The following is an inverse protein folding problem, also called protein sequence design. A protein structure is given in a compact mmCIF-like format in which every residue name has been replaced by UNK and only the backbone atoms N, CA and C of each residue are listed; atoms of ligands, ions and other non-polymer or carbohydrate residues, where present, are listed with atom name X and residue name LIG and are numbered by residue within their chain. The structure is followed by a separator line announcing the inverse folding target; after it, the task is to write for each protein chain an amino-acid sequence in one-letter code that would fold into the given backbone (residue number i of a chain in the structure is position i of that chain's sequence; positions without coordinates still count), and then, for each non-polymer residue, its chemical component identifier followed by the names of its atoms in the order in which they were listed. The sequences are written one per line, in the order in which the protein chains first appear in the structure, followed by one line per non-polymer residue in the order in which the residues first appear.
data_IF_032591117721
#
_entry.id   IF_032591117721
#
_cell.length_a   1.000
_cell.length_b   1.000
_cell.length_c   1.000
_cell.angle_alpha   90.00
_cell.angle_beta   90.00
_cell.angle_gamma   90.00
#
_symmetry.space_group_name_H-M   'P 1'
#
loop_
_entity.id
_entity.type
_entity.pdbx_description
1 polymer ?
#
# COMPACT_ATOMS: atom_id res chain seq x y z
N UNK A 1 1.61 21.33 -16.89
CA UNK A 1 1.60 22.75 -16.37
C UNK A 1 1.90 22.21 -15.12
N UNK A 2 2.99 23.17 -14.80
CA UNK A 2 3.22 23.47 -13.43
C UNK A 2 2.51 23.88 -12.27
N UNK A 3 1.40 22.84 -11.60
CA UNK A 3 0.53 23.62 -10.77
C UNK A 3 1.34 24.43 -9.35
N UNK A 4 1.60 25.55 -9.61
CA UNK A 4 1.67 26.90 -8.85
C UNK A 4 1.13 26.62 -7.70
N UNK A 5 1.48 26.58 -6.36
CA UNK A 5 0.92 26.59 -4.98
C UNK A 5 1.88 26.99 -3.67
N UNK A 6 0.80 27.16 -2.47
CA UNK A 6 1.83 27.53 -1.59
C UNK A 6 1.30 26.54 -0.50
N UNK A 7 2.18 25.31 0.03
CA UNK A 7 2.06 24.61 1.31
C UNK A 7 0.92 25.22 2.52
N UNK A 8 1.68 26.23 2.46
CA UNK A 8 1.09 26.49 3.66
C UNK A 8 0.97 27.98 3.42
N UNK A 9 -0.15 28.43 3.11
CA UNK A 9 -1.17 29.64 1.97
C UNK A 9 -1.15 30.61 3.35
N UNK A 10 -1.42 30.05 4.47
CA UNK A 10 -1.86 30.82 5.80
C UNK A 10 -0.64 31.75 5.89
N UNK A 11 0.46 31.56 5.92
CA UNK A 11 1.67 31.99 6.06
C UNK A 11 1.21 33.49 5.32
N UNK A 12 0.69 33.66 4.68
CA UNK A 12 0.65 34.81 3.47
C UNK A 12 -0.41 35.85 4.01
N UNK A 13 -1.62 35.92 5.32
CA UNK A 13 -1.81 36.55 6.34
C UNK A 13 -1.03 37.20 7.28
N UNK A 14 0.26 36.71 7.58
CA UNK A 14 1.76 37.79 8.27
C UNK A 14 1.62 38.83 7.31
N UNK A 15 1.58 39.36 6.05
CA UNK A 15 1.81 40.22 5.88
C UNK A 15 0.65 41.19 5.70
N UNK A 16 0.01 41.01 6.27
CA UNK A 16 -0.94 42.01 6.78
C UNK A 16 -0.70 42.98 8.41
N UNK A 17 -0.67 42.20 8.71
CA UNK A 17 0.25 42.67 10.65
C UNK A 17 1.70 43.51 10.07
N UNK A 18 2.35 43.14 9.22
CA UNK A 18 3.50 43.25 8.76
C UNK A 18 3.54 44.46 8.12
N UNK A 19 2.59 44.44 7.22
CA UNK A 19 2.27 45.91 6.55
C UNK A 19 2.14 47.13 7.41
N UNK A 20 0.89 46.94 8.12
CA UNK A 20 0.45 48.16 9.43
C UNK A 20 1.89 48.60 9.52
N UNK A 21 2.68 47.66 10.04
CA UNK A 21 4.20 47.70 10.97
C UNK A 21 4.69 48.23 10.23
N UNK A 22 4.63 48.18 8.95
CA UNK A 22 6.00 48.62 7.73
C UNK A 22 5.29 50.08 7.55
N UNK A 23 4.20 50.34 7.76
CA UNK A 23 3.17 51.62 7.28
C UNK A 23 3.68 52.81 8.20
N UNK A 24 3.37 52.15 9.64
CA UNK A 24 3.62 52.97 11.36
C UNK A 24 5.06 53.28 11.01
N UNK A 25 6.18 52.36 10.78
CA UNK A 25 7.61 52.73 10.96
C UNK A 25 7.94 53.89 9.85
N UNK A 26 7.34 53.79 8.60
CA UNK A 26 7.30 54.85 7.43
C UNK A 26 6.89 56.60 7.72
N UNK A 27 5.89 56.49 8.77
CA UNK A 27 5.03 57.32 9.42
C UNK A 27 6.25 58.43 10.22
N UNK A 28 6.58 56.93 11.07
CA UNK A 28 7.56 57.98 12.25
C UNK A 28 8.86 58.20 12.54
N UNK A 29 9.07 57.37 11.28
CA UNK A 29 10.70 58.01 10.93
C UNK A 29 10.72 59.23 10.16
N UNK A 30 9.25 60.58 9.92
CA UNK A 30 9.18 61.23 9.24
C UNK A 30 9.02 62.38 10.56
N UNK A 31 8.56 61.98 11.83
CA UNK A 31 8.54 62.70 12.85
C UNK A 31 9.90 62.50 13.78
N UNK A 32 10.38 64.01 14.08
CA UNK A 32 11.40 64.35 14.86
C UNK A 32 11.21 63.72 16.11
N UNK A 33 12.55 63.19 16.48
CA UNK A 33 12.67 62.87 18.06
C UNK A 33 12.16 63.22 19.02
N UNK A 34 11.02 62.16 19.78
CA UNK A 34 10.36 63.31 20.66
C UNK A 34 10.95 63.54 21.68
N UNK A 35 12.43 63.33 22.01
CA UNK A 35 13.35 64.18 22.74
C UNK A 35 13.22 65.55 22.85
N UNK A 36 12.92 66.34 21.67
CA UNK A 36 12.86 67.67 21.57
C UNK A 36 11.40 68.24 22.11
N UNK A 37 10.81 67.42 22.62
CA UNK A 37 9.51 67.93 23.32
C UNK A 37 9.81 68.36 24.68
N UNK A 38 10.88 67.32 25.29
CA UNK A 38 11.10 67.11 26.81
C UNK A 38 12.30 68.24 27.29
N UNK A 39 12.57 68.49 26.22
CA UNK A 39 14.17 69.17 26.53
C UNK A 39 14.07 70.82 25.66
N UNK A 40 14.79 71.94 26.53
CA UNK A 40 14.99 72.99 26.27
C UNK A 40 15.99 72.78 24.92
N UNK A 41 15.35 74.09 23.86
CA UNK A 41 16.06 73.82 22.34
C UNK A 41 18.02 73.59 22.58
N UNK A 42 18.39 74.80 23.30
CA UNK A 42 19.55 74.60 23.56
C UNK A 42 20.36 73.24 24.06
N UNK A 43 19.80 72.52 24.75
CA UNK A 43 20.42 71.34 25.19
C UNK A 43 19.82 69.88 24.60
N UNK A 44 19.05 70.59 23.60
CA UNK A 44 18.75 69.56 22.58
C UNK A 44 19.92 69.36 21.76
N UNK A 45 20.32 70.69 21.09
CA UNK A 45 21.19 70.71 19.71
C UNK A 45 22.61 69.96 20.30
N UNK A 46 22.98 70.10 21.54
CA UNK A 46 24.25 69.43 22.32
C UNK A 46 23.78 67.50 22.77
N UNK A 47 22.84 67.53 23.64
CA UNK A 47 22.79 66.42 23.81
C UNK A 47 22.24 65.17 23.15
N UNK A 48 20.94 65.67 21.99
CA UNK A 48 20.47 65.16 20.87
C UNK A 48 21.45 65.12 19.88
N UNK A 49 23.04 63.94 20.10
CA UNK A 49 23.38 63.69 18.77
C UNK A 49 22.49 63.19 17.54
N UNK A 50 22.99 64.34 16.80
CA UNK A 50 21.94 64.22 15.57
C UNK A 50 21.90 62.57 14.88
N UNK A 51 21.13 61.62 15.37
CA UNK A 51 20.89 60.30 15.18
C UNK A 51 21.41 60.46 13.72
N UNK A 52 21.84 59.90 13.07
CA UNK A 52 23.07 59.46 12.24
C UNK A 52 21.51 59.41 11.31
N UNK A 53 21.95 59.99 9.78
CA UNK A 53 20.82 60.12 8.97
C UNK A 53 20.26 58.80 8.59
N UNK A 54 18.70 58.55 9.36
CA UNK A 54 18.33 57.05 9.12
C UNK A 54 17.84 56.90 7.64
N UNK A 55 18.88 56.84 7.05
CA UNK A 55 18.57 56.25 5.76
C UNK A 55 17.28 55.89 5.17
N UNK A 56 16.42 56.39 4.47
CA UNK A 56 14.77 55.43 4.24
C UNK A 56 15.41 54.08 3.59
N UNK A 57 16.49 53.77 3.50
CA UNK A 57 16.56 52.21 2.50
C UNK A 57 16.28 51.31 3.74
N UNK A 58 16.99 51.62 5.60
CA UNK A 58 16.40 50.99 6.26
C UNK A 58 15.19 50.35 6.35
N UNK A 59 14.30 51.07 6.38
CA UNK A 59 12.71 50.68 6.41
C UNK A 59 12.28 50.00 5.38
N UNK A 60 12.89 50.34 3.83
CA UNK A 60 12.59 49.38 3.07
C UNK A 60 13.60 48.00 2.72
N UNK A 61 14.86 47.94 3.31
CA UNK A 61 15.12 46.44 3.55
C UNK A 61 14.71 45.77 4.46
N UNK A 62 14.12 46.47 5.63
CA UNK A 62 13.33 45.28 6.67
C UNK A 62 11.83 44.84 6.01
N UNK A 63 11.28 45.52 5.34
CA UNK A 63 10.40 45.54 4.36
C UNK A 63 10.12 44.46 3.52
N UNK A 64 11.60 44.61 2.64
CA UNK A 64 11.97 43.19 1.70
C UNK A 64 12.36 41.75 2.36
N UNK A 65 12.90 42.31 3.27
CA UNK A 65 13.02 40.67 4.22
C UNK A 65 11.95 40.34 4.81
N UNK A 66 10.98 41.32 5.26
CA UNK A 66 9.92 40.59 5.85
C UNK A 66 8.86 40.05 4.74
N UNK A 67 9.02 40.46 3.53
CA UNK A 67 8.02 40.00 2.18
C UNK A 67 8.67 38.80 1.83
N UNK A 68 10.17 38.46 1.87
CA UNK A 68 10.87 37.12 1.52
C UNK A 68 10.46 36.05 2.30
N UNK A 69 10.93 36.78 3.89
CA UNK A 69 10.62 35.29 5.21
C UNK A 69 9.13 34.98 4.53
N UNK A 70 7.90 35.81 4.80
CA UNK A 70 6.61 35.47 4.59
C UNK A 70 6.38 34.60 3.29
N UNK A 71 6.82 34.39 2.39
CA UNK A 71 6.86 33.92 1.04
C UNK A 71 7.50 32.66 0.76
N UNK A 72 8.48 32.36 1.57
CA UNK A 72 9.35 31.61 2.24
C UNK A 72 9.11 30.68 2.88
N UNK A 73 8.40 30.93 4.21
CA UNK A 73 7.46 30.43 5.09
C UNK A 73 6.32 29.72 4.34
N UNK A 74 5.42 30.21 3.41
CA UNK A 74 4.40 30.39 2.66
C UNK A 74 4.58 28.99 1.77
N UNK A 75 5.85 28.82 1.73
CA UNK A 75 6.20 27.28 1.02
C UNK A 75 6.02 27.10 -0.49
N UNK A 76 6.57 28.07 -1.43
CA UNK A 76 6.21 27.90 -2.88
C UNK A 76 6.18 26.19 -3.67
N UNK A 77 5.39 25.63 -3.84
CA UNK A 77 6.00 24.47 -4.79
C UNK A 77 5.10 24.80 -6.14
N UNK A 78 6.11 24.29 -6.97
CA UNK A 78 5.74 23.64 -8.78
C UNK A 78 6.19 22.36 -9.16
N UNK A 79 7.20 21.40 -8.20
CA UNK A 79 7.13 20.38 -8.87
C UNK A 79 6.86 19.17 -7.38
N UNK A 80 6.41 17.98 -7.85
CA UNK A 80 6.26 16.95 -7.28
C UNK A 80 7.24 15.94 -6.88
N UNK A 81 7.88 15.52 -6.04
CA UNK A 81 8.33 14.66 -5.57
C UNK A 81 8.12 13.28 -6.04
N UNK A 82 8.95 12.69 -6.79
CA UNK A 82 8.72 11.15 -7.08
C UNK A 82 8.92 10.58 -6.08
N UNK A 83 7.46 9.85 -5.27
CA UNK A 83 7.71 8.59 -4.25
C UNK A 83 8.33 7.13 -4.76
N UNK A 84 9.10 6.91 -4.76
CA UNK A 84 9.14 4.71 -4.29
C UNK A 84 7.60 4.54 -3.96
N UNK A 85 6.47 4.56 -4.49
CA UNK A 85 5.77 3.26 -4.06
C UNK A 85 5.81 2.25 -4.09
N UNK A 86 6.37 1.43 -2.96
CA UNK A 86 6.59 0.03 -2.38
C UNK A 86 5.53 -0.67 -2.60
N UNK A 87 5.02 -1.23 -3.95
CA UNK A 87 4.14 -2.20 -4.07
C UNK A 87 5.08 -3.39 -3.22
N UNK A 88 4.26 -3.79 -2.33
CA UNK A 88 4.51 -5.22 -1.97
C UNK A 88 3.87 -6.13 -2.88
N UNK A 89 5.21 -6.72 -3.48
CA UNK A 89 4.67 -7.61 -4.29
C UNK A 89 4.59 -9.09 -3.77
N UNK A 90 3.01 -9.33 -3.79
CA UNK A 90 3.04 -10.62 -2.93
C UNK A 90 2.68 -11.44 -4.22
N UNK A 91 3.23 -12.75 -4.62
CA UNK A 91 2.56 -13.95 -5.64
C UNK A 91 1.70 -14.84 -4.92
N UNK A 92 0.22 -15.05 -5.60
CA UNK A 92 -0.43 -15.82 -5.19
C UNK A 92 -0.98 -16.66 -6.16
N UNK A 93 -1.48 -17.76 -5.86
CA UNK A 93 -1.78 -19.10 -6.63
C UNK A 93 -2.93 -19.70 -5.64
N UNK A 94 -3.72 -19.40 -6.76
CA UNK A 94 -5.37 -20.15 -5.98
C UNK A 94 -5.56 -21.29 -7.31
N UNK A 95 -5.33 -22.72 -5.86
CA UNK A 95 -5.67 -24.20 -6.93
C UNK A 95 -7.20 -24.58 -6.87
N UNK A 96 -7.74 -24.76 -7.39
CA UNK A 96 -8.92 -25.42 -7.39
C UNK A 96 -9.13 -27.06 -8.03
N UNK A 97 -9.78 -27.99 -7.28
CA UNK A 97 -9.64 -29.41 -7.60
C UNK A 97 -11.11 -29.14 -8.45
N UNK A 98 -10.68 -29.94 -9.73
CA UNK A 98 -11.93 -30.38 -10.64
C UNK A 98 -12.39 -32.13 -10.44
N UNK A 99 -11.63 -32.80 -9.80
CA UNK A 99 -11.98 -33.94 -9.89
C UNK A 99 -13.63 -34.23 -9.61
N UNK A 100 -13.70 -35.45 -10.16
CA UNK A 100 -15.58 -36.20 -10.00
C UNK A 100 -15.55 -36.07 -9.28
N UNK A 101 -15.03 -36.11 -7.59
CA UNK A 101 -15.98 -36.04 -6.20
C UNK A 101 -16.00 -34.28 -5.65
N UNK A 102 -15.68 -33.38 -6.56
CA UNK A 102 -16.57 -32.21 -6.23
C UNK A 102 -18.14 -32.01 -6.70
N UNK A 103 -18.30 -33.24 -7.79
CA UNK A 103 -19.77 -32.98 -8.24
C UNK A 103 -20.69 -33.66 -6.82
N UNK A 104 -20.50 -34.29 -5.89
CA UNK A 104 -21.14 -34.73 -5.03
C UNK A 104 -21.84 -33.34 -4.15
N UNK A 105 -22.92 -34.23 -3.67
CA UNK A 105 -24.49 -32.95 -3.18
C UNK A 105 -24.28 -33.03 -1.70
N UNK A 106 -23.31 -33.33 -0.86
CA UNK A 106 -23.66 -33.01 0.23
C UNK A 106 -23.30 -32.01 0.97
N UNK A 107 -23.13 -31.02 0.48
CA UNK A 107 -22.85 -29.71 1.02
C UNK A 107 -24.19 -28.81 -0.27
N UNK A 108 -24.87 -27.93 -0.30
CA UNK A 108 -26.04 -27.53 -1.24
C UNK A 108 -25.27 -26.10 -1.78
N UNK A 109 -25.21 -25.72 -2.84
CA UNK A 109 -25.76 -26.82 -4.01
C UNK A 109 -24.86 -27.79 -4.11
N UNK A 110 -23.91 -27.96 -4.54
CA UNK A 110 -22.80 -28.68 -4.60
C UNK A 110 -21.83 -28.60 -4.30
N UNK A 111 -20.84 -29.38 -3.79
CA UNK A 111 -19.23 -28.75 -3.42
C UNK A 111 -18.81 -27.61 -4.70
N UNK A 112 -18.78 -28.24 -6.44
CA UNK A 112 -18.34 -27.66 -7.34
C UNK A 112 -18.53 -25.76 -7.03
N UNK A 113 -19.79 -25.71 -6.82
CA UNK A 113 -20.76 -24.62 -6.82
C UNK A 113 -20.28 -24.17 -5.26
N UNK A 114 -20.33 -23.92 -4.23
CA UNK A 114 -19.14 -23.78 -2.92
C UNK A 114 -17.80 -23.57 -3.56
N UNK A 115 -17.31 -24.77 -4.16
CA UNK A 115 -15.56 -24.25 -4.72
C UNK A 115 -15.57 -22.96 -5.43
N UNK A 116 -16.37 -22.73 -6.41
CA UNK A 116 -16.24 -21.66 -7.35
C UNK A 116 -16.89 -20.33 -6.56
N UNK A 117 -17.63 -20.26 -6.01
CA UNK A 117 -17.90 -19.39 -4.93
C UNK A 117 -16.90 -18.98 -3.81
N UNK A 118 -16.41 -19.70 -3.47
CA UNK A 118 -15.53 -19.69 -2.49
C UNK A 118 -13.87 -19.09 -3.14
N UNK A 119 -13.96 -19.40 -3.94
CA UNK A 119 -12.47 -19.01 -4.91
C UNK A 119 -12.77 -17.93 -5.41
N UNK A 120 -14.06 -17.49 -5.81
CA UNK A 120 -14.58 -16.06 -5.86
C UNK A 120 -14.07 -15.07 -4.89
N UNK A 121 -14.86 -15.29 -4.00
CA UNK A 121 -15.01 -14.80 -2.40
C UNK A 121 -13.42 -14.15 -1.86
N UNK A 122 -12.74 -14.90 -2.21
CA UNK A 122 -11.01 -15.15 -1.84
C UNK A 122 -10.33 -14.07 -3.01
N UNK A 123 -11.06 -14.30 -3.99
CA UNK A 123 -10.41 -13.32 -5.00
C UNK A 123 -10.59 -11.84 -4.97
N UNK A 124 -12.21 -11.71 -4.58
CA UNK A 124 -13.22 -10.41 -4.18
C UNK A 124 -12.46 -9.55 -3.08
N UNK A 125 -12.38 -10.46 -1.67
CA UNK A 125 -11.79 -9.94 -0.84
C UNK A 125 -10.46 -9.49 -0.78
N UNK A 126 -10.00 -9.28 -1.73
CA UNK A 126 -8.42 -8.19 -1.73
C UNK A 126 -7.31 -9.30 -1.42
N UNK A 127 -7.25 -10.25 -2.68
CA UNK A 127 -5.74 -10.76 -2.71
C UNK A 127 -4.95 -9.53 -3.13
N UNK A 128 -4.23 -9.02 -2.28
CA UNK A 128 -3.04 -8.18 -2.94
C UNK A 128 -1.60 -8.60 -3.88
N UNK A 129 -1.67 -7.90 -4.78
CA UNK A 129 -0.38 -8.74 -5.64
C UNK A 129 -0.90 -9.30 -6.71
N UNK A 130 -0.08 -10.12 -7.12
CA UNK A 130 -0.26 -11.10 -8.40
C UNK A 130 -1.14 -12.23 -8.00
N UNK A 131 -2.03 -12.61 -8.74
CA UNK A 131 -2.70 -13.80 -8.60
C UNK A 131 -2.65 -14.75 -9.75
N UNK A 132 -2.60 -16.06 -9.57
CA UNK A 132 -2.59 -16.89 -10.39
C UNK A 132 -3.87 -17.96 -10.51
N UNK A 133 -3.99 -18.24 -11.49
CA UNK A 133 -5.31 -19.57 -10.99
C UNK A 133 -5.18 -21.08 -11.58
N UNK A 134 -4.72 -21.88 -10.82
CA UNK A 134 -4.94 -23.50 -11.35
C UNK A 134 -6.14 -24.65 -10.81
N UNK A 135 -6.20 -25.35 -12.34
CA UNK A 135 -7.25 -26.22 -12.09
C UNK A 135 -6.53 -27.50 -12.01
N UNK A 136 -7.17 -28.65 -11.67
CA UNK A 136 -6.67 -30.15 -11.61
C UNK A 136 -7.68 -30.69 -11.03
N UNK A 137 -7.17 -32.23 -12.26
CA UNK A 137 -7.63 -33.42 -12.29
C UNK A 137 -6.68 -34.34 -12.19
N UNK A 138 -6.54 -35.32 -13.41
CA UNK A 138 -5.54 -36.40 -13.89
C UNK A 138 -4.19 -35.52 -13.54
N UNK A 139 -4.41 -34.61 -13.89
CA UNK A 139 -3.34 -33.19 -14.53
C UNK A 139 -3.89 -32.29 -14.00
N UNK A 140 -2.80 -31.15 -13.64
CA UNK A 140 -2.56 -29.97 -13.60
C UNK A 140 -2.62 -28.70 -14.47
N UNK A 141 -3.84 -27.69 -15.09
CA UNK A 141 -3.64 -26.47 -15.96
C UNK A 141 -3.35 -25.64 -15.25
N UNK A 142 -3.11 -24.32 -15.85
CA UNK A 142 -3.37 -23.11 -15.92
C UNK A 142 -3.88 -22.40 -16.59
N UNK A 143 -4.95 -22.00 -16.05
CA UNK A 143 -6.20 -20.94 -16.30
C UNK A 143 -5.82 -20.02 -16.69
N UNK A 144 -5.09 -19.20 -15.47
CA UNK A 144 -4.71 -17.60 -15.78
C UNK A 144 -3.43 -17.69 -15.18
N UNK A 145 -2.43 -17.29 -15.69
CA UNK A 145 -1.08 -16.79 -15.09
C UNK A 145 -1.03 -15.95 -14.08
N UNK A 146 -0.05 -15.08 -13.47
CA UNK A 146 -0.31 -14.50 -12.38
C UNK A 146 -0.56 -13.08 -12.89
N UNK A 147 -1.54 -12.74 -12.61
CA UNK A 147 -1.86 -10.99 -13.14
C UNK A 147 -2.37 -10.00 -11.88
N UNK A 148 -2.11 -9.01 -12.00
CA UNK A 148 -2.96 -8.20 -10.67
C UNK A 148 -4.14 -7.83 -11.20
N UNK A 149 -4.76 -8.14 -12.34
CA UNK A 149 -6.17 -8.15 -12.54
C UNK A 149 -7.05 -9.27 -11.88
N UNK A 150 -7.79 -8.85 -10.76
CA UNK A 150 -8.85 -9.64 -10.44
C UNK A 150 -9.70 -10.35 -10.87
N UNK A 151 -10.33 -9.20 -11.78
CA UNK A 151 -11.92 -9.30 -12.40
C UNK A 151 -11.25 -10.52 -13.69
N UNK A 152 -10.32 -10.29 -14.27
CA UNK A 152 -10.15 -11.55 -15.32
C UNK A 152 -10.27 -13.47 -14.57
N UNK A 153 -9.35 -13.60 -12.83
CA UNK A 153 -10.42 -14.73 -12.67
C UNK A 153 -11.41 -14.31 -12.44
N UNK A 154 -12.58 -13.35 -11.71
CA UNK A 154 -13.49 -13.60 -11.15
C UNK A 154 -14.82 -14.19 -12.70
N UNK A 155 -14.47 -13.80 -13.82
CA UNK A 155 -14.49 -14.17 -14.78
C UNK A 155 -14.61 -15.60 -15.52
N UNK A 156 -13.38 -16.46 -15.15
CA UNK A 156 -12.61 -17.92 -15.30
C UNK A 156 -13.16 -18.45 -14.54
N UNK A 157 -13.26 -18.61 -13.22
CA UNK A 157 -13.75 -19.59 -12.30
C UNK A 157 -15.48 -20.12 -12.49
N UNK A 158 -15.94 -19.25 -12.74
CA UNK A 158 -17.78 -19.68 -12.92
C UNK A 158 -17.51 -21.08 -13.77
N UNK A 159 -16.47 -21.40 -14.77
CA UNK A 159 -16.63 -21.57 -16.43
C UNK A 159 -15.55 -23.18 -15.80
N UNK A 160 -15.17 -23.19 -14.97
CA UNK A 160 -14.20 -24.53 -14.28
C UNK A 160 -15.23 -25.36 -13.94
N UNK A 161 -15.53 -26.48 -14.62
CA UNK A 161 -16.27 -27.85 -13.96
C UNK A 161 -15.07 -29.06 -14.24
N UNK A 162 -15.61 -30.43 -14.08
CA UNK A 162 -14.79 -31.43 -14.01
C UNK A 162 -15.03 -32.23 -15.72
N UNK A 163 -16.09 -31.50 -16.12
CA UNK A 163 -16.31 -32.25 -17.49
C UNK A 163 -15.40 -31.27 -18.64
N UNK A 164 -14.98 -29.95 -18.50
CA UNK A 164 -13.88 -29.19 -18.99
C UNK A 164 -12.32 -30.14 -18.98
N UNK A 165 -11.82 -30.94 -17.91
CA UNK A 165 -10.97 -31.06 -17.77
C UNK A 165 -10.68 -32.82 -18.77
N UNK A 166 -9.32 -32.83 -19.90
CA UNK A 166 -8.93 -33.43 -20.65
C UNK A 166 -9.60 -35.47 -20.27
N UNK A 167 -8.54 -35.08 -18.94
CA UNK A 167 -8.80 -36.29 -18.06
C UNK A 167 -9.48 -36.64 -16.67
N UNK A 168 -10.80 -37.27 -16.50
CA UNK A 168 -11.21 -37.63 -15.13
C UNK A 168 -9.67 -37.93 -14.05
N UNK A 169 -9.61 -37.77 -12.87
CA UNK A 169 -8.78 -38.06 -11.91
C UNK A 169 -8.28 -37.25 -10.85
N UNK A 170 -7.36 -37.53 -9.61
CA UNK A 170 -7.21 -36.75 -8.82
C UNK A 170 -5.69 -36.81 -8.58
N UNK A 171 -4.40 -35.28 -8.89
CA UNK A 171 -3.49 -35.50 -8.94
C UNK A 171 -2.97 -34.49 -8.35
N UNK A 172 -3.29 -34.35 -6.88
CA UNK A 172 -2.82 -32.97 -6.28
C UNK A 172 -1.54 -32.43 -6.46
N UNK A 173 -0.62 -33.29 -6.38
CA UNK A 173 1.21 -32.92 -6.40
C UNK A 173 1.50 -32.25 -7.35
N UNK A 174 0.90 -32.51 -8.74
CA UNK A 174 1.37 -31.89 -9.73
C UNK A 174 0.50 -30.34 -9.84
N UNK A 175 -0.85 -29.83 -9.35
CA UNK A 175 -1.23 -28.41 -9.24
C UNK A 175 -0.36 -28.00 -8.47
N UNK A 176 0.67 -28.78 -7.13
CA UNK A 176 1.50 -27.97 -5.80
C UNK A 176 2.42 -27.72 -7.13
N UNK A 177 2.81 -28.55 -7.62
CA UNK A 177 4.19 -28.41 -8.58
C UNK A 177 4.41 -26.72 -9.62
N UNK A 178 2.75 -27.34 -10.32
CA UNK A 178 2.52 -26.23 -11.37
C UNK A 178 2.80 -24.75 -10.70
N UNK A 179 2.21 -24.85 -9.10
CA UNK A 179 1.75 -23.61 -8.45
C UNK A 179 3.04 -23.01 -8.31
N UNK A 180 4.11 -24.13 -7.40
CA UNK A 180 5.89 -23.96 -7.17
C UNK A 180 6.63 -23.17 -8.76
N UNK A 181 6.63 -23.82 -9.62
CA UNK A 181 6.68 -22.95 -10.83
C UNK A 181 6.08 -21.91 -11.18
N UNK A 182 5.08 -21.60 -11.28
CA UNK A 182 4.32 -20.70 -11.96
C UNK A 182 4.49 -19.22 -10.86
N UNK A 183 5.18 -19.47 -9.31
CA UNK A 183 5.44 -18.63 -8.69
C UNK A 183 7.03 -18.06 -9.18
N UNK A 184 7.74 -19.18 -8.70
CA UNK A 184 9.33 -18.95 -9.28
C UNK A 184 9.33 -18.44 -10.97
N UNK A 185 8.99 -18.73 -11.81
CA UNK A 185 8.79 -17.89 -12.84
C UNK A 185 8.57 -16.90 -12.81
N UNK A 186 7.95 -16.43 -12.20
CA UNK A 186 7.58 -14.66 -11.93
C UNK A 186 8.51 -14.54 -10.84
N UNK A 187 9.50 -14.79 -10.15
CA UNK A 187 10.40 -14.26 -9.15
C UNK A 187 9.87 -14.34 -7.71
N UNK A 188 8.72 -15.08 -7.71
CA UNK A 188 8.56 -14.87 -6.16
C UNK A 188 9.32 -15.96 -5.67
N UNK A 189 10.33 -16.34 -4.65
CA UNK A 189 11.17 -17.28 -3.86
C UNK A 189 10.21 -17.75 -2.95
N UNK A 190 9.03 -16.78 -2.67
CA UNK A 190 8.09 -17.09 -1.04
C UNK A 190 6.49 -16.66 -1.95
N UNK A 191 5.71 -17.26 -1.51
CA UNK A 191 4.38 -17.16 -2.20
C UNK A 191 3.08 -17.72 -1.46
N UNK A 192 1.69 -17.21 -1.11
CA UNK A 192 0.68 -18.15 -1.05
C UNK A 192 0.05 -18.81 -2.23
N UNK A 193 0.17 -20.12 -1.32
CA UNK A 193 -1.08 -21.55 -2.44
C UNK A 193 -2.11 -21.42 -1.66
N UNK A 194 -3.32 -20.97 -1.88
CA UNK A 194 -4.47 -21.32 -1.67
C UNK A 194 -5.36 -22.56 -2.57
N UNK A 195 -5.19 -23.91 -2.01
CA UNK A 195 -5.69 -24.73 -2.49
C UNK A 195 -7.42 -25.30 -1.98
N UNK A 196 -8.19 -25.29 -2.67
CA UNK A 196 -9.37 -25.77 -2.85
C UNK A 196 -9.95 -27.02 -3.23
N UNK A 197 -9.86 -27.85 -2.45
CA UNK A 197 -10.19 -29.24 -2.84
C UNK A 197 -11.39 -29.98 -1.76
N UNK A 198 -12.22 -30.65 -2.01
CA UNK A 198 -12.70 -31.91 -1.27
C UNK A 198 -12.30 -33.02 -0.52
N UNK A 199 -11.16 -33.03 -0.73
CA UNK A 199 -9.93 -34.14 -0.28
C UNK A 199 -8.97 -34.59 -0.69
N UNK A 200 -8.28 -35.61 -0.13
CA UNK A 200 -7.15 -36.64 -0.69
C UNK A 200 -7.08 -37.77 -0.87
N UNK A 201 -6.38 -38.79 -1.57
CA UNK A 201 -6.26 -39.90 -1.27
C UNK A 201 -5.33 -40.31 -0.51
N UNK A 202 -5.74 -41.40 0.46
CA UNK A 202 -4.67 -41.97 1.33
C UNK A 202 -3.51 -42.56 0.87
N UNK A 203 -3.15 -42.56 -0.36
CA UNK A 203 -2.44 -43.34 -1.37
C UNK A 203 -1.01 -41.80 -1.97
N UNK A 204 -1.85 -40.48 -1.45
CA UNK A 204 -1.03 -39.42 -1.83
C UNK A 204 -0.15 -38.97 -1.26
N UNK A 205 -0.53 -39.31 0.06
CA UNK A 205 -0.56 -38.68 1.52
C UNK A 205 0.70 -38.21 1.79
N UNK A 206 1.73 -39.39 1.70
CA UNK A 206 2.87 -39.61 1.81
C UNK A 206 3.87 -38.67 1.10
N UNK A 207 3.42 -38.72 -0.28
CA UNK A 207 4.33 -37.74 -1.52
C UNK A 207 4.24 -36.31 -1.32
N UNK A 208 2.21 -35.93 -0.93
CA UNK A 208 1.94 -34.63 -0.72
C UNK A 208 3.24 -34.39 0.66
N UNK A 209 3.05 -35.04 1.70
CA UNK A 209 3.89 -34.82 2.69
C UNK A 209 5.18 -34.47 2.62
N UNK A 210 6.12 -35.31 1.73
CA UNK A 210 7.44 -35.10 1.34
C UNK A 210 7.76 -33.92 0.55
N UNK A 211 6.67 -33.44 -0.24
CA UNK A 211 6.78 -32.49 -1.22
C UNK A 211 7.00 -31.15 -0.53
N UNK A 212 5.77 -31.11 0.41
CA UNK A 212 5.49 -29.49 1.41
C UNK A 212 6.59 -28.99 2.02
N UNK A 213 6.79 -30.24 2.87
CA UNK A 213 8.38 -29.89 3.63
C UNK A 213 9.38 -29.76 3.30
N UNK A 214 9.53 -29.51 1.94
CA UNK A 214 10.53 -28.66 1.25
C UNK A 214 10.30 -27.49 0.29
N UNK A 215 9.03 -26.93 0.07
CA UNK A 215 8.64 -25.86 0.35
C UNK A 215 8.75 -24.79 1.14
N UNK A 216 9.12 -23.61 0.10
CA UNK A 216 8.92 -22.53 0.93
C UNK A 216 7.39 -21.82 0.65
N UNK A 217 6.70 -21.79 -0.36
CA UNK A 217 5.63 -21.10 -0.51
C UNK A 217 4.94 -22.10 0.54
N UNK A 218 4.02 -21.19 1.30
CA UNK A 218 3.18 -21.34 2.14
C UNK A 218 1.42 -21.48 1.80
N UNK A 219 0.92 -23.14 2.13
CA UNK A 219 0.27 -23.54 1.48
C UNK A 219 -1.06 -23.70 2.32
N UNK A 220 -2.20 -22.48 2.21
CA UNK A 220 -3.37 -22.65 3.14
C UNK A 220 -4.45 -23.33 2.74
N UNK A 221 -5.24 -24.36 3.08
CA UNK A 221 -6.13 -25.43 2.25
C UNK A 221 -7.56 -24.88 2.98
N UNK A 222 -8.62 -24.76 1.67
CA UNK A 222 -10.31 -24.95 2.24
C UNK A 222 -10.76 -26.07 1.60
N UNK A 223 -11.10 -26.93 2.90
CA UNK A 223 -11.85 -28.80 2.49
C UNK A 223 -13.26 -28.04 2.34
N UNK A 224 -13.82 -29.04 1.17
CA UNK A 224 -15.07 -28.43 1.08
C UNK A 224 -15.83 -29.38 0.55
N UNK A 225 -16.91 -30.34 1.79
CA UNK A 225 -17.50 -31.69 2.01
C UNK A 225 -17.79 -31.62 3.22
N UNK A 226 -18.42 -32.80 3.17
CA UNK A 226 -18.55 -33.66 4.94
C UNK A 226 -18.19 -34.61 4.91
N UNK A 227 -17.66 -35.06 6.63
CA UNK A 227 -16.67 -36.30 6.86
C UNK A 227 -18.22 -37.60 6.72
N UNK A 228 -19.38 -37.10 6.61
CA UNK A 228 -19.97 -38.25 5.96
C UNK A 228 -20.16 -38.81 4.28
N UNK A 229 -19.62 -37.77 3.70
CA UNK A 229 -19.60 -37.89 2.62
C UNK A 229 -20.91 -37.82 1.74
N UNK A 230 -20.95 -38.15 0.34
CA UNK A 230 -22.01 -38.27 -0.47
C UNK A 230 -21.66 -39.08 -1.47
N UNK A 231 -22.53 -39.67 -2.33
CA UNK A 231 -22.12 -40.49 -3.43
C UNK A 231 -21.70 -39.50 -4.66
N UNK A 232 -20.86 -40.08 -5.61
CA UNK A 232 -20.84 -39.23 -6.27
C UNK A 232 -21.89 -39.51 -8.09
N UNK A 233 -22.18 -38.69 -8.25
CA UNK A 233 -23.12 -38.56 -9.62
C UNK A 233 -22.01 -38.02 -10.58
N UNK A 234 -22.09 -39.13 -11.98
CA UNK A 234 -22.12 -38.59 -13.36
C UNK A 234 -22.82 -37.41 -13.67
N UNK A 235 -22.05 -36.87 -15.03
CA UNK A 235 -22.78 -35.96 -15.73
C UNK A 235 -24.71 -36.24 -16.22
N UNK A 236 -24.43 -37.73 -16.37
CA UNK A 236 -25.92 -38.34 -16.46
C UNK A 236 -26.87 -38.85 -15.52
N UNK A 237 -25.98 -38.37 -14.26
CA UNK A 237 -27.25 -38.78 -12.85
C UNK A 237 -26.54 -39.94 -12.79
N UNK A 238 -26.10 -41.16 -13.76
CA UNK A 238 -25.81 -41.93 -12.39
C UNK A 238 -24.35 -42.06 -11.23
N UNK A 239 -24.64 -43.24 -10.39
CA UNK A 239 -23.70 -43.04 -9.14
C UNK A 239 -22.57 -44.04 -9.98
N UNK A 240 -21.07 -43.44 -9.42
CA UNK A 240 -19.68 -43.46 -9.93
C UNK A 240 -19.24 -44.75 -8.94
N UNK A 241 -19.21 -45.81 -9.44
CA UNK A 241 -18.95 -47.23 -9.13
C UNK A 241 -17.43 -47.41 -9.20
N UNK A 242 -16.81 -47.80 -8.11
CA UNK A 242 -15.30 -48.25 -8.06
C UNK A 242 -15.15 -49.83 -9.19
N UNK A 243 -14.02 -50.64 -9.39
CA UNK A 243 -13.68 -51.44 -9.90
C UNK A 243 -14.42 -52.61 -9.62
N UNK A 244 -14.54 -52.55 -8.14
CA UNK A 244 -15.74 -53.60 -8.08
C UNK A 244 -17.30 -53.59 -7.66
N UNK A 245 -17.51 -52.43 -8.62
CA UNK A 245 -19.32 -52.13 -8.78
C UNK A 245 -19.67 -51.67 -7.44
N UNK A 246 -18.71 -51.08 -6.32
CA UNK A 246 -19.41 -50.43 -5.16
C UNK A 246 -19.51 -49.03 -5.61
N UNK A 247 -20.80 -48.18 -5.02
CA UNK A 247 -20.71 -46.62 -5.02
C UNK A 247 -19.69 -45.69 -4.19
N UNK A 248 -19.16 -45.32 -4.97
CA UNK A 248 -17.72 -44.71 -4.25
C UNK A 248 -18.56 -43.44 -3.68
N UNK A 249 -18.09 -43.03 -2.41
CA UNK A 249 -18.79 -41.92 -1.50
C UNK A 249 -17.55 -41.22 -1.44
N UNK A 250 -17.42 -39.67 -1.77
CA UNK A 250 -16.52 -38.70 -1.38
C UNK A 250 -16.76 -37.99 -0.16
N UNK A 251 -15.68 -38.44 1.02
CA UNK A 251 -15.78 -38.00 1.83
C UNK A 251 -14.23 -37.04 2.32
N UNK A 252 -14.92 -35.88 3.56
CA UNK A 252 -13.58 -34.93 3.31
C UNK A 252 -13.12 -35.39 4.77
N UNK A 253 -11.58 -35.64 4.70
CA UNK A 253 -10.94 -36.34 6.20
C UNK A 253 -10.34 -34.70 6.63
N UNK A 254 -10.74 -33.51 7.30
CA UNK A 254 -10.02 -32.58 7.95
C UNK A 254 -8.98 -32.70 8.54
N UNK A 255 -8.46 -33.93 9.11
CA UNK A 255 -7.49 -34.12 9.78
C UNK A 255 -5.86 -33.99 8.59
N UNK A 256 -6.49 -34.70 7.77
CA UNK A 256 -5.66 -34.55 6.64
C UNK A 256 -4.90 -33.66 6.42
N UNK A 257 -5.51 -33.00 5.32
CA UNK A 257 -5.91 -31.63 4.98
C UNK A 257 -5.18 -30.40 6.03
N UNK A 258 -5.71 -30.46 7.41
CA UNK A 258 -4.81 -29.47 8.04
C UNK A 258 -3.44 -30.16 8.18
N UNK A 259 -3.25 -31.09 8.83
CA UNK A 259 -1.31 -31.75 8.52
C UNK A 259 -0.77 -31.34 7.53
N UNK A 260 -1.14 -31.34 6.12
CA UNK A 260 -0.84 -30.84 5.37
C UNK A 260 -0.04 -29.29 5.38
N UNK A 261 -1.49 -28.70 5.67
CA UNK A 261 -1.50 -27.14 5.71
C UNK A 261 -0.55 -26.59 6.46
N UNK A 262 -0.34 -27.39 8.18
CA UNK A 262 0.94 -26.78 9.01
C UNK A 262 2.52 -26.95 8.72
N UNK A 263 2.49 -27.95 8.07
CA UNK A 263 3.97 -28.17 7.66
C UNK A 263 4.04 -27.15 6.51
N UNK A 264 4.19 -26.14 5.83
CA UNK A 264 4.38 -24.96 5.62
C UNK A 264 3.95 -23.66 6.02
N UNK A 265 3.33 -23.75 7.30
CA UNK A 265 2.68 -22.78 8.12
C UNK A 265 1.76 -22.02 7.78
N UNK A 266 1.38 -22.53 6.50
CA UNK A 266 -0.86 -22.42 6.27
C UNK A 266 -1.71 -22.71 7.05
N UNK A 267 -2.66 -22.06 6.88
CA UNK A 267 -4.01 -22.62 7.26
C UNK A 267 -5.07 -23.80 7.15
N UNK A 268 -5.46 -24.30 7.51
CA UNK A 268 -6.87 -25.47 7.24
C UNK A 268 -8.33 -24.55 7.67
N UNK A 269 -9.40 -24.72 7.08
CA UNK A 269 -10.82 -24.48 7.20
C UNK A 269 -11.42 -25.17 5.88
N UNK A 270 -12.52 -25.38 6.84
CA UNK A 270 -13.73 -26.55 6.24
C UNK A 270 -14.63 -25.24 5.87
N UNK A 271 -15.46 -25.09 4.50
CA UNK A 271 -16.06 -24.49 4.30
C UNK A 271 -17.38 -23.74 4.75
N UNK A 272 -17.45 -22.58 5.27
CA UNK A 272 -18.37 -21.77 5.84
C UNK A 272 -19.84 -21.50 4.70
N UNK A 273 -20.87 -21.69 5.84
CA UNK A 273 -22.18 -20.68 4.95
C UNK A 273 -21.54 -18.82 5.28
N UNK A 274 -21.26 -18.46 6.22
CA UNK A 274 -20.65 -17.44 6.15
C UNK A 274 -19.28 -17.35 5.50
N UNK A 275 -18.75 -16.09 4.91
CA UNK A 275 -17.48 -15.87 4.71
C UNK A 275 -16.24 -15.79 5.98
N UNK A 276 -16.34 -16.50 7.21
CA UNK A 276 -15.80 -16.57 7.92
C UNK A 276 -14.37 -17.00 7.71
N UNK A 277 -14.86 -18.04 7.46
CA UNK A 277 -13.67 -18.94 6.40
C UNK A 277 -12.07 -17.96 5.57
N UNK A 278 -13.49 -17.67 4.64
CA UNK A 278 -12.30 -16.59 3.80
C UNK A 278 -11.62 -15.78 4.41
N UNK A 279 -12.17 -14.83 5.64
CA UNK A 279 -11.43 -14.22 6.32
C UNK A 279 -10.15 -14.34 7.24
N UNK A 280 -10.28 -16.11 7.30
CA UNK A 280 -9.37 -16.32 8.16
C UNK A 280 -8.07 -16.75 7.09
N UNK A 281 -8.09 -16.62 5.88
CA UNK A 281 -7.10 -16.76 5.25
C UNK A 281 -6.92 -15.66 4.39
N UNK A 282 -6.94 -14.33 4.45
CA UNK A 282 -6.86 -12.81 4.57
C UNK A 282 -6.52 -12.24 5.47
N UNK A 283 -6.60 -12.69 6.58
CA UNK A 283 -5.96 -12.10 7.86
C UNK A 283 -4.73 -12.84 7.84
N UNK A 284 -3.95 -13.86 7.55
CA UNK A 284 -2.94 -13.78 7.29
C UNK A 284 -2.18 -12.92 6.95
N UNK A 285 -0.73 -12.68 7.74
CA UNK A 285 0.04 -11.47 6.51
C UNK A 285 0.53 -12.07 5.41
N UNK A 286 0.68 -11.39 4.37
CA UNK A 286 1.31 -11.57 3.43
C UNK A 286 2.62 -11.96 2.99
N UNK A 287 3.04 -13.30 2.08
CA UNK A 287 4.62 -13.44 2.61
C UNK A 287 5.02 -12.60 1.03
N UNK A 288 5.78 -11.20 1.85
CA UNK A 288 6.38 -10.42 0.96
C UNK A 288 7.34 -10.24 0.48
N UNK A 289 8.01 -9.89 -0.86
CA UNK A 289 9.22 -9.69 -1.14
C UNK A 289 9.31 -8.40 -0.60
N UNK A 290 10.50 -8.04 -0.79
CA UNK A 290 10.44 -6.42 -0.43
C UNK A 290 10.73 -5.85 -2.22
N UNK A 291 9.99 -5.01 -2.48
CA UNK A 291 9.56 -4.73 -3.88
C UNK A 291 11.09 -4.02 -4.47
N UNK A 292 11.42 -4.77 -5.76
CA UNK A 292 12.48 -3.94 -6.65
C UNK A 292 11.97 -2.36 -6.76
N UNK A 293 12.47 -1.25 -6.72
CA UNK A 293 11.79 -0.21 -6.97
C UNK A 293 11.61 -0.21 -8.53
N UNK A 294 10.16 -0.50 -8.42
CA UNK A 294 9.02 -0.22 -9.58
C UNK A 294 8.99 0.63 -10.14
N UNK A 295 9.57 0.88 -11.69
CA UNK A 295 9.88 1.70 -12.38
C UNK A 295 8.59 2.29 -13.13
N UNK A 296 7.23 2.31 -11.95
CA UNK A 296 6.25 3.21 -12.45
C UNK A 296 6.59 4.28 -11.16
N UNK A 297 6.52 5.40 -11.84
CA UNK A 297 6.95 6.74 -11.04
C UNK A 297 5.46 7.02 -10.77
N UNK A 298 4.58 6.14 -9.92
CA UNK A 298 3.43 7.12 -9.43
C UNK A 298 3.66 8.12 -8.61
N UNK A 299 3.60 9.25 -9.24
CA UNK A 299 3.80 10.46 -8.04
C UNK A 299 2.89 10.62 -7.20
N UNK A 300 3.47 10.88 -6.23
CA UNK A 300 3.04 10.71 -5.36
C UNK A 300 2.39 12.42 -4.49
N UNK A 301 1.66 12.50 -3.78
CA UNK A 301 1.02 13.92 -3.64
C UNK A 301 1.98 14.45 -3.04
N UNK A 302 3.27 14.49 -2.87
CA UNK A 302 4.17 15.25 -1.90
C UNK A 302 4.85 15.79 -2.88
N UNK A 303 4.93 17.38 -2.63
CA UNK A 303 5.23 18.45 -3.15
C UNK A 303 6.31 19.15 -2.94
N UNK A 304 7.58 19.19 -3.51
CA UNK A 304 9.13 19.70 -3.00
C UNK A 304 8.45 21.11 -2.52
N UNK A 305 9.00 21.93 -1.37
CA UNK A 305 8.69 23.00 -0.60
C UNK A 305 10.06 23.28 -1.09
N UNK A 306 9.99 24.32 -1.84
CA UNK A 306 10.88 25.62 -2.18
C UNK A 306 10.98 27.01 -1.38
N UNK A 307 10.45 27.12 -0.02
CA UNK A 307 10.53 27.37 0.44
C UNK A 307 12.17 28.28 1.18
N UNK A 308 12.67 26.49 1.48
CA UNK A 308 14.29 27.13 2.20
C UNK A 308 15.07 27.81 1.35
N UNK A 309 14.88 27.53 0.08
CA UNK A 309 15.70 28.37 -1.29
C UNK A 309 15.53 29.66 -1.50
N UNK A 310 14.33 29.96 -1.06
CA UNK A 310 13.95 31.76 -1.04
C UNK A 310 14.96 32.18 0.33
N UNK A 311 14.50 31.37 1.05
CA UNK A 311 15.34 32.00 2.54
C UNK A 311 16.98 32.00 2.52
N UNK A 312 17.59 31.55 2.09
CA UNK A 312 18.72 31.46 1.08
C UNK A 312 19.06 33.42 1.07
N UNK A 313 17.89 33.69 0.61
CA UNK A 313 18.33 35.19 -0.22
C UNK A 313 18.16 36.24 1.36
N UNK A 314 17.46 36.00 1.91
CA UNK A 314 17.86 36.32 3.59
C UNK A 314 19.14 36.89 3.72
N UNK A 315 20.06 35.82 3.35
CA UNK A 315 21.62 35.86 4.20
C UNK A 315 22.12 37.38 3.57
N UNK A 316 21.97 37.73 2.03
CA UNK A 316 23.21 38.72 1.74
C UNK A 316 22.50 39.88 2.23
N UNK A 317 21.01 39.85 2.42
CA UNK A 317 20.71 41.14 2.79
C UNK A 317 20.87 41.10 4.55
N UNK A 318 20.54 40.06 5.48
CA UNK A 318 21.18 40.27 6.60
C UNK A 318 22.93 40.83 6.53
N UNK A 319 23.63 40.27 6.11
CA UNK A 319 24.92 40.64 6.07
C UNK A 319 25.45 41.50 5.67
N UNK A 320 24.10 42.61 4.98
CA UNK A 320 25.04 43.76 4.18
C UNK A 320 24.03 44.43 5.73
N UNK A 321 22.74 44.52 5.86
CA UNK A 321 22.40 45.22 7.49
C UNK A 321 23.39 45.46 8.30
N UNK A 322 24.03 44.47 8.90
CA UNK A 322 25.55 44.23 9.88
C UNK A 322 26.25 44.90 9.46
N UNK A 323 26.88 45.06 8.26
CA UNK A 323 28.18 46.11 8.04
C UNK A 323 27.60 47.54 8.26
N UNK A 324 26.24 48.11 8.34
CA UNK A 324 26.27 49.54 8.74
C UNK A 324 25.88 49.98 10.36
N UNK A 325 26.23 48.92 11.39
CA UNK A 325 26.12 48.92 12.95
C UNK A 325 24.63 48.42 13.33
N UNK A 326 23.74 47.78 12.54
CA UNK A 326 22.67 47.25 13.25
C UNK A 326 23.34 45.70 13.82
N UNK A 327 22.09 46.23 15.04
CA UNK A 327 22.72 45.49 16.41
C UNK A 327 22.09 44.08 16.02
N UNK A 328 23.24 42.69 16.07
CA UNK A 328 23.31 41.55 15.36
C UNK A 328 22.33 40.89 16.60
N UNK A 329 21.77 41.53 17.34
CA UNK A 329 20.83 40.33 18.13
C UNK A 329 19.69 40.11 17.88
N UNK A 330 18.98 41.45 17.49
CA UNK A 330 17.64 41.77 16.73
C UNK A 330 17.23 40.62 15.45
N UNK A 331 18.38 40.52 14.80
CA UNK A 331 18.60 40.03 13.74
C UNK A 331 18.46 38.64 13.79
N UNK A 332 19.37 37.69 14.61
CA UNK A 332 19.50 36.68 15.10
C UNK A 332 18.29 36.06 15.78
N UNK A 333 17.98 36.98 16.54
CA UNK A 333 16.00 36.59 17.14
C UNK A 333 15.05 36.14 16.00
N UNK A 334 15.13 37.23 15.08
CA UNK A 334 14.29 37.03 14.05
C UNK A 334 14.62 35.71 12.99
N UNK A 335 15.91 35.63 12.65
CA UNK A 335 16.45 34.47 12.30
C UNK A 335 15.77 32.47 12.41
N UNK A 336 15.76 32.85 13.96
CA UNK A 336 15.32 31.76 15.12
C UNK A 336 14.06 31.56 14.58
N UNK A 337 13.35 32.56 14.55
CA UNK A 337 11.61 31.74 14.77
C UNK A 337 11.00 30.82 13.80
N UNK A 338 11.69 30.59 12.37
CA UNK A 338 11.26 30.13 11.39
C UNK A 338 12.20 28.37 12.30
N UNK A 339 13.32 28.09 12.57
CA UNK A 339 13.60 26.71 13.38
C UNK A 339 12.74 26.12 14.60
N UNK A 340 11.87 27.14 15.11
CA UNK A 340 11.05 26.70 16.45
C UNK A 340 9.75 26.55 15.89
N UNK A 341 9.25 26.28 14.79
CA UNK A 341 7.97 25.85 14.29
C UNK A 341 7.86 24.83 13.21
N UNK A 342 9.28 24.23 12.96
CA UNK A 342 9.52 22.70 12.41
C UNK A 342 9.16 21.48 13.37
#
# INVERSE_FOLDING_TARGET
MADFHFLRPWWLLALLPLAAFYWRLLVIQKTQSGWHQWLPNHLAQVLVASGGKQTPWSAHRLGLFWLISSVALAGPTWERLPQPVYQLETGQVVIMDMSPSVLATDIQPSRLTQLRFKAMDLVKSGLDGDTGLIAYADDAYIISPLTADNNNLLNLIPSLSPEIMPRSGSEPLRALKLADELLRNAGYAEGDIYWLTDGIATSELNALTQYLRQQSHRVSILGVGTEQGAPIRDSDGNLLKDRFGQTVIAKLVPSRLSDLARLTGGIYETVRADNSDIAQFVQQPPLTREGKDGDQQQQGDQWRDNGPFLALLLIPIMLFSWRRGGSLGTWLALALLPLLSM
#
